data_IF_200498373838
#
_entry.id   IF_200498373838
#
_cell.length_a   1.000
_cell.length_b   1.000
_cell.length_c   1.000
_cell.angle_alpha   90.00
_cell.angle_beta   90.00
_cell.angle_gamma   90.00
#
_symmetry.space_group_name_H-M   'P 1'
#
loop_
_entity.id
_entity.type
_entity.pdbx_description
1 polymer ?
#
# COMPACT_ATOMS: atom_id res chain seq x y z
N UNK A 1 -7.56 -3.46 -14.93
CA UNK A 1 -7.41 -4.36 -13.58
C UNK A 1 -7.15 -3.48 -12.40
N UNK A 2 -7.28 -4.13 -11.67
CA UNK A 2 -7.55 -2.78 -10.03
C UNK A 2 -6.39 -3.59 -8.99
N UNK A 3 -5.53 -2.65 -8.58
CA UNK A 3 -4.15 -2.77 -7.81
C UNK A 3 -4.39 -2.19 -6.91
N UNK A 4 -4.09 -2.70 -5.92
CA UNK A 4 -3.84 -1.85 -4.20
C UNK A 4 -2.42 -1.71 -4.41
N UNK A 5 -2.25 -0.68 -3.75
CA UNK A 5 -0.32 -0.63 -3.58
C UNK A 5 -0.76 0.04 -2.13
N UNK A 6 0.21 -0.49 -1.16
CA UNK A 6 0.21 -0.36 0.11
C UNK A 6 1.82 0.21 0.15
N UNK A 7 2.02 1.42 1.21
CA UNK A 7 2.86 1.97 1.60
C UNK A 7 3.24 3.15 0.05
N UNK A 8 2.31 3.11 -0.57
CA UNK A 8 2.63 3.88 -2.03
C UNK A 8 3.17 5.72 -1.75
N UNK A 9 2.68 6.12 -0.94
CA UNK A 9 3.49 7.93 -0.74
C UNK A 9 4.86 7.71 -0.29
N UNK A 10 5.84 6.37 -0.03
CA UNK A 10 6.92 6.53 0.00
C UNK A 10 7.66 6.31 -1.50
N UNK A 11 9.14 6.76 -1.29
CA UNK A 11 9.68 7.06 -2.22
C UNK A 11 9.59 5.65 -3.57
N UNK A 12 9.82 4.55 -3.01
CA UNK A 12 9.92 3.49 -4.23
C UNK A 12 8.15 3.29 -4.20
N UNK A 13 7.69 3.42 -3.40
CA UNK A 13 6.32 3.23 -3.85
C UNK A 13 5.17 4.07 -4.82
N UNK A 14 5.59 5.36 -4.40
CA UNK A 14 5.32 6.30 -5.56
C UNK A 14 5.70 6.06 -6.81
N UNK A 15 7.03 6.29 -6.92
CA UNK A 15 7.69 5.80 -8.39
C UNK A 15 7.13 4.28 -9.30
N UNK A 16 6.63 3.68 -7.90
CA UNK A 16 5.94 2.62 -8.78
C UNK A 16 4.75 2.98 -9.46
N UNK A 17 4.09 3.76 -8.52
CA UNK A 17 2.29 4.02 -9.04
C UNK A 17 2.77 4.37 -10.25
N UNK A 18 3.69 6.01 -10.21
CA UNK A 18 4.02 7.02 -11.44
C UNK A 18 4.11 5.74 -13.00
N UNK A 19 4.63 5.10 -12.54
CA UNK A 19 5.27 3.74 -13.70
C UNK A 19 3.56 3.17 -14.11
N UNK A 20 3.25 2.39 -13.07
CA UNK A 20 1.91 2.12 -13.52
C UNK A 20 0.90 2.79 -14.04
N UNK A 21 0.97 4.32 -13.61
CA UNK A 21 -0.47 4.69 -14.22
C UNK A 21 0.08 5.46 -15.47
N UNK A 22 1.58 5.37 -15.97
CA UNK A 22 2.11 6.12 -17.61
C UNK A 22 2.18 5.16 -18.48
N UNK A 23 2.19 3.56 -18.20
CA UNK A 23 2.63 2.51 -19.03
C UNK A 23 1.23 2.00 -18.72
N UNK A 24 0.43 1.65 -18.00
CA UNK A 24 -1.06 0.72 -18.26
C UNK A 24 -2.26 1.84 -17.83
N UNK A 25 -2.43 2.74 -18.52
CA UNK A 25 -3.41 3.84 -18.53
C UNK A 25 -4.82 3.06 -18.06
N UNK A 26 -5.00 1.80 -18.57
CA UNK A 26 -6.50 1.39 -18.31
C UNK A 26 -6.18 0.83 -16.73
N UNK A 27 -5.71 0.43 -16.02
CA UNK A 27 -5.04 -0.03 -14.70
C UNK A 27 -5.84 1.25 -13.35
N UNK A 28 -6.87 0.60 -12.67
CA UNK A 28 -6.82 1.44 -11.91
C UNK A 28 -5.98 1.11 -10.04
N UNK A 29 -5.20 2.02 -9.88
CA UNK A 29 -4.26 2.19 -8.87
C UNK A 29 -4.92 2.73 -7.72
N UNK A 30 -4.89 2.13 -6.56
CA UNK A 30 -5.44 2.32 -4.91
C UNK A 30 -4.32 2.43 -4.40
N UNK A 31 -3.81 3.61 -3.83
CA UNK A 31 -3.01 3.75 -2.82
C UNK A 31 -3.15 3.66 -1.37
N UNK A 32 -2.65 2.51 -0.62
CA UNK A 32 -3.23 2.41 1.00
C UNK A 32 -1.76 2.91 1.78
N UNK A 33 -1.93 4.33 2.50
CA UNK A 33 -0.77 4.49 3.14
C UNK A 33 -1.62 5.32 4.41
N UNK A 34 -0.49 5.25 5.84
CA UNK A 34 -1.27 5.77 6.90
C UNK A 34 -0.20 7.07 6.89
N UNK A 35 0.47 7.42 5.87
CA UNK A 35 0.69 8.50 5.96
C UNK A 35 2.07 8.94 7.41
N UNK A 36 2.47 7.98 7.79
CA UNK A 36 3.29 8.27 9.07
C UNK A 36 4.45 8.72 8.47
N UNK A 37 5.34 9.13 9.61
CA UNK A 37 6.64 10.03 9.26
C UNK A 37 7.31 10.03 7.78
N UNK A 38 7.23 8.72 7.16
CA UNK A 38 8.56 8.11 5.97
C UNK A 38 6.80 8.62 4.57
N UNK A 39 5.99 8.63 4.99
CA UNK A 39 5.08 9.11 4.02
C UNK A 39 4.71 10.46 3.70
N UNK A 40 4.65 11.17 2.43
CA UNK A 40 3.75 12.37 2.44
C UNK A 40 3.40 12.30 1.43
N UNK A 41 2.11 13.02 1.30
CA UNK A 41 1.02 12.82 0.12
C UNK A 41 1.73 13.86 -0.79
N UNK A 42 2.64 15.17 -0.52
CA UNK A 42 2.79 15.56 -2.16
C UNK A 42 3.95 14.93 -2.80
N UNK A 43 4.50 13.53 -2.26
CA UNK A 43 5.04 12.68 -3.37
C UNK A 43 4.12 12.26 -4.70
N UNK A 44 2.78 12.18 -4.17
CA UNK A 44 1.60 11.62 -5.20
C UNK A 44 1.06 12.80 -5.38
N UNK A 45 1.57 14.41 -5.25
CA UNK A 45 0.56 15.44 -5.96
C UNK A 45 0.67 14.72 -7.61
N UNK A 46 1.70 14.67 -8.31
CA UNK A 46 1.21 14.67 -9.57
C UNK A 46 0.39 13.79 -10.22
N UNK A 47 0.11 12.89 -9.09
CA UNK A 47 -1.34 11.87 -9.94
C UNK A 47 -2.76 12.02 -8.85
N UNK A 48 -2.79 13.03 -8.04
CA UNK A 48 -3.82 12.78 -7.14
C UNK A 48 -4.83 13.20 -7.81
N UNK A 49 -4.65 13.66 -8.92
CA UNK A 49 -6.09 14.17 -10.14
C UNK A 49 -6.31 13.00 -11.52
N UNK A 50 -5.60 12.32 -11.39
CA UNK A 50 -5.62 10.97 -12.06
C UNK A 50 -7.01 10.37 -12.09
N UNK A 51 -7.51 10.34 -13.16
CA UNK A 51 -8.92 9.45 -12.95
C UNK A 51 -8.97 7.92 -12.26
N UNK A 52 -8.08 7.41 -12.93
CA UNK A 52 -7.40 6.46 -12.33
C UNK A 52 -6.86 5.63 -11.53
N UNK A 53 -6.36 6.88 -10.54
CA UNK A 53 -5.89 6.78 -8.90
C UNK A 53 -6.74 7.01 -7.93
N UNK A 54 -6.44 6.98 -6.98
CA UNK A 54 -7.69 6.97 -5.63
C UNK A 54 -6.35 6.86 -4.47
N UNK A 55 -6.77 7.34 -3.64
CA UNK A 55 -5.73 7.56 -2.15
C UNK A 55 -6.07 7.44 -1.23
N UNK A 56 -6.19 6.56 -0.06
CA UNK A 56 -7.00 5.98 1.05
C UNK A 56 -5.90 6.23 2.06
N UNK A 57 -6.64 7.00 2.95
CA UNK A 57 -5.47 7.16 3.95
C UNK A 57 -5.97 6.18 4.86
N UNK A 58 -5.50 5.64 5.55
CA UNK A 58 -5.43 3.85 6.55
C UNK A 58 -3.86 3.26 6.75
N UNK A 59 -4.51 2.50 7.97
CA UNK A 59 -3.20 2.06 8.81
C UNK A 59 -3.67 0.13 8.21
N UNK A 60 -2.84 -0.34 7.14
CA UNK A 60 -3.02 -1.88 7.21
C UNK A 60 -2.91 -2.68 8.06
N UNK A 61 -2.80 -2.17 9.38
CA UNK A 61 -3.49 -3.41 10.47
C UNK A 61 -4.73 -2.67 10.93
N UNK A 62 -5.40 -2.00 10.45
CA UNK A 62 -7.27 -1.81 10.15
C UNK A 62 -7.64 -2.85 9.64
N UNK A 63 -8.36 -3.80 10.15
CA UNK A 63 -9.10 -4.72 9.44
C UNK A 63 -10.06 -4.56 8.68
N UNK A 64 -10.66 -3.46 9.93
CA UNK A 64 -12.23 -3.40 8.98
C UNK A 64 -11.94 -2.09 7.67
N UNK A 65 -10.91 -1.17 8.02
CA UNK A 65 -10.87 -0.09 6.60
C UNK A 65 -10.30 -1.14 5.45
N UNK A 66 -9.20 -2.19 5.73
CA UNK A 66 -8.79 -3.13 4.75
C UNK A 66 -9.99 -3.93 4.01
N UNK A 67 -10.43 -4.41 4.87
CA UNK A 67 -11.69 -5.55 4.49
C UNK A 67 -12.54 -4.62 3.64
N UNK A 68 -13.16 -2.91 3.80
CA UNK A 68 -14.35 -2.35 3.80
C UNK A 68 -13.50 -2.23 2.26
N UNK A 69 -12.26 -1.51 1.77
CA UNK A 69 -11.44 -1.29 0.36
C UNK A 69 -11.58 -2.43 -0.18
N UNK A 70 -11.32 -3.69 0.03
CA UNK A 70 -11.30 -4.51 -0.79
C UNK A 70 -12.46 -4.97 -1.66
N UNK A 71 -13.81 -4.67 -0.79
CA UNK A 71 -14.88 -4.98 -1.32
C UNK A 71 -15.24 -3.75 -2.12
N UNK A 72 -14.73 -2.50 -2.27
CA UNK A 72 -15.06 -1.57 -2.94
C UNK A 72 -14.49 -1.70 -3.85
N UNK A 73 -13.30 -2.09 -3.63
CA UNK A 73 -12.54 -2.00 -5.48
C UNK A 73 -12.35 -2.97 -6.15
N UNK A 74 -12.27 -4.53 -5.29
CA UNK A 74 -11.94 -5.33 -5.74
C UNK A 74 -11.03 -6.07 -6.61
N UNK A 75 -9.51 -5.38 -5.79
CA UNK A 75 -8.59 -5.64 -6.43
C UNK A 75 -8.03 -7.16 -7.24
N UNK A 76 -7.07 -7.14 -8.15
CA UNK A 76 -6.86 -8.53 -8.95
C UNK A 76 -5.40 -8.68 -8.37
N UNK A 77 -4.83 -7.50 -7.75
CA UNK A 77 -2.94 -7.59 -7.18
C UNK A 77 -2.93 -6.39 -6.17
N UNK A 78 -2.21 -6.87 -5.31
CA UNK A 78 -2.10 -6.40 -3.50
C UNK A 78 -0.69 -6.17 -4.30
N UNK A 79 0.16 -5.17 -3.64
CA UNK A 79 1.21 -4.93 -3.83
C UNK A 79 1.81 -4.19 -2.30
N UNK A 80 2.61 -4.52 -1.42
CA UNK A 80 2.69 -3.77 0.10
C UNK A 80 4.25 -3.75 -0.21
N UNK A 81 4.03 -2.58 0.30
CA UNK A 81 5.61 -1.59 0.79
C UNK A 81 5.86 -1.11 1.41
N UNK A 82 5.13 -1.84 2.75
CA UNK A 82 4.66 -0.90 3.63
C UNK A 82 5.85 -1.14 4.33
N UNK A 83 6.55 -2.36 4.12
CA UNK A 83 8.36 -2.03 4.90
C UNK A 83 8.95 -0.90 4.83
N UNK A 84 8.94 -0.40 3.51
CA UNK A 84 10.17 0.75 3.38
C UNK A 84 10.39 1.48 4.34
N UNK A 85 11.33 1.99 3.91
CA UNK A 85 12.22 3.27 4.30
C UNK A 85 11.88 3.55 5.98
N UNK A 86 11.69 2.36 6.96
CA UNK A 86 11.30 2.32 8.14
C UNK A 86 12.73 2.05 9.12
N UNK A 87 13.75 2.33 8.60
CA UNK A 87 15.14 2.24 9.27
C UNK A 87 15.14 2.91 10.43
N UNK A 88 15.01 3.65 10.34
CA UNK A 88 15.96 5.19 11.59
C UNK A 88 15.09 4.21 12.62
N UNK A 89 13.16 4.31 12.33
CA UNK A 89 12.59 4.42 13.17
C UNK A 89 12.65 3.10 14.06
N UNK A 90 12.92 1.91 13.14
CA UNK A 90 13.34 0.35 13.63
C UNK A 90 14.50 0.45 15.08
N UNK A 91 15.40 1.46 14.60
CA UNK A 91 16.59 1.22 15.19
C UNK A 91 16.27 1.96 16.76
N UNK A 92 15.61 3.33 16.90
CA UNK A 92 14.74 3.32 18.02
C UNK A 92 13.67 2.43 18.59
N UNK A 93 13.02 1.82 17.91
CA UNK A 93 11.87 0.78 18.63
C UNK A 93 11.54 -0.46 17.72
N UNK A 94 12.78 -1.09 17.39
CA UNK A 94 12.56 -2.26 16.31
C UNK A 94 11.43 -3.45 16.56
N UNK A 95 10.91 -3.30 18.18
CA UNK A 95 9.98 -4.30 18.25
C UNK A 95 8.58 -3.90 17.97
N UNK A 96 8.53 -2.62 18.05
CA UNK A 96 7.40 -1.61 17.73
C UNK A 96 6.98 -1.80 16.26
N UNK A 97 8.38 -1.66 15.44
CA UNK A 97 8.31 -1.79 14.19
C UNK A 97 8.17 -3.21 13.41
N UNK A 98 8.70 -3.94 13.91
CA UNK A 98 8.26 -5.65 13.42
C UNK A 98 6.86 -5.82 13.92
N UNK A 99 6.49 -5.85 14.93
CA UNK A 99 5.28 -5.93 15.01
C UNK A 99 4.05 -5.31 14.30
N UNK A 100 4.27 -3.94 14.08
CA UNK A 100 3.13 -3.46 13.24
C UNK A 100 3.54 -3.74 11.77
N UNK A 101 4.56 -4.22 10.95
CA UNK A 101 4.79 -4.91 9.89
C UNK A 101 4.13 -6.42 9.96
N UNK A 102 4.39 -7.05 10.56
CA UNK A 102 4.21 -8.34 10.62
C UNK A 102 2.16 -8.49 10.68
N UNK A 103 1.70 -7.61 12.07
CA UNK A 103 0.24 -7.54 11.69
C UNK A 103 -0.27 -6.88 10.60
N UNK A 104 0.35 -5.83 9.67
CA UNK A 104 -0.34 -5.66 8.96
C UNK A 104 -0.36 -6.35 7.48
N UNK A 105 1.16 -6.81 7.36
CA UNK A 105 0.73 -8.34 6.18
C UNK A 105 -0.06 -9.20 6.72
N UNK A 106 -0.37 -9.80 7.99
CA UNK A 106 -0.93 -10.56 8.28
C UNK A 106 -2.52 -9.94 7.93
N UNK A 107 -3.15 -9.55 8.17
CA UNK A 107 -3.94 -8.71 7.85
C UNK A 107 -4.75 -8.09 6.16
N UNK A 108 -3.27 -8.01 5.40
CA UNK A 108 -3.65 -8.12 4.17
C UNK A 108 -3.50 -9.84 3.84
N UNK A 109 -2.71 -10.63 4.05
CA UNK A 109 -2.74 -11.95 3.52
C UNK A 109 -4.38 -12.76 3.93
N UNK A 110 -4.73 -11.97 5.39
CA UNK A 110 -6.42 -11.95 5.62
C UNK A 110 -7.04 -12.03 4.59
N UNK A 111 -7.24 -10.79 3.84
CA UNK A 111 -7.97 -10.32 3.49
C UNK A 111 -8.32 -10.71 1.62
N UNK A 112 -6.68 -10.94 1.52
CA UNK A 112 -6.70 -11.94 0.26
C UNK A 112 -7.04 -13.26 0.28
N UNK A 113 -7.13 -14.05 1.00
CA UNK A 113 -7.98 -15.22 1.08
C UNK A 113 -9.34 -14.77 1.37
N UNK A 114 -9.92 -14.03 1.98
CA UNK A 114 -11.12 -14.07 2.51
C UNK A 114 -11.60 -13.44 1.13
N UNK A 115 -11.61 -12.47 0.04
CA UNK A 115 -11.81 -12.06 -1.45
C UNK A 115 -11.38 -12.76 -2.48
N UNK A 116 -10.55 -13.97 -2.56
CA UNK A 116 -9.96 -14.72 -3.20
C UNK A 116 -8.95 -14.09 -4.31
N UNK A 117 -8.21 -13.18 -3.54
CA UNK A 117 -6.96 -12.52 -4.34
C UNK A 117 -5.96 -13.57 -4.22
N UNK A 118 -5.26 -13.68 -5.41
CA UNK A 118 -4.09 -15.04 -5.68
C UNK A 118 -3.26 -14.44 -5.96
N UNK A 119 -3.11 -12.66 -6.20
CA UNK A 119 -1.94 -12.38 -6.40
C UNK A 119 -1.28 -11.20 -5.55
N UNK A 120 -0.32 -11.73 -4.24
CA UNK A 120 0.08 -10.87 -3.84
C UNK A 120 1.67 -10.21 -4.03
N UNK A 121 2.21 -9.58 -4.20
CA UNK A 121 3.80 -9.33 -3.88
C UNK A 121 3.80 -8.21 -2.58
N UNK A 122 4.89 -8.77 -1.98
CA UNK A 122 5.58 -8.26 -0.78
C UNK A 122 7.31 -7.49 -1.60
N UNK A 123 6.95 -6.36 -1.47
CA UNK A 123 8.50 -5.44 -1.46
C UNK A 123 9.06 -5.37 -0.34
N UNK A 124 10.33 -5.73 -0.25
CA UNK A 124 11.04 -5.24 1.00
C UNK A 124 12.34 -4.58 0.68
N UNK A 125 12.33 -3.82 1.03
CA UNK A 125 13.89 -2.85 0.79
C UNK A 125 14.38 -2.88 1.96
N UNK A 126 15.73 -3.57 2.27
CA UNK A 126 16.96 -3.37 3.60
C UNK A 126 17.69 -1.84 3.05
#
# INVERSE_FOLDING_TARGET
>A
MNIIVTGGAGFIGSNFIFHMLDKYPDYRIVCLDKLTYAGNLSTLAPVMDHPKFRFVKADICDREAVYQLFEEEQPDIIVNFAAESHVDRSIENPGIFLETNIMGTAVLMDACRKYGITRYHQVSTD
#
